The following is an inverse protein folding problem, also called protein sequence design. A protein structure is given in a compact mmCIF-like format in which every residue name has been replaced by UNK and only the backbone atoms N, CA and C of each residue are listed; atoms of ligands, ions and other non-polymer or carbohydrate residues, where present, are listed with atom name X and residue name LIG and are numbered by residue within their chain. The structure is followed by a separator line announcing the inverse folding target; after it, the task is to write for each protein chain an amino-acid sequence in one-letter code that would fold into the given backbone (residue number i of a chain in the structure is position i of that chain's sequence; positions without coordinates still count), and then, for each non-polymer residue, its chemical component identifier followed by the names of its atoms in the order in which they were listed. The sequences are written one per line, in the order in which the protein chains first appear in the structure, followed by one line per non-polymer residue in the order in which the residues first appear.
data_IF_685328367266
#
_entry.id   IF_685328367266
#
_cell.length_a   1.000
_cell.length_b   1.000
_cell.length_c   1.000
_cell.angle_alpha   90.00
_cell.angle_beta   90.00
_cell.angle_gamma   90.00
#
_symmetry.space_group_name_H-M   'P 1'
#
loop_
_entity.id
_entity.type
_entity.pdbx_description
1 polymer ?
#
# COMPACT_ATOMS: atom_id res chain seq x y z
N UNK A 1 -13.15 -3.89 -10.04
CA UNK A 1 -14.10 -5.31 -10.50
C UNK A 1 -14.94 -5.43 -9.51
N UNK A 2 -16.60 -5.48 -9.64
CA UNK A 2 -16.96 -5.57 -8.48
C UNK A 2 -17.54 -7.29 -8.53
N UNK A 3 -17.68 -7.31 -7.23
CA UNK A 3 -17.65 -9.09 -7.01
C UNK A 3 -18.41 -9.62 -6.22
N UNK A 4 -19.48 -8.51 -5.34
CA UNK A 4 -20.80 -8.47 -4.51
C UNK A 4 -20.75 -9.43 -3.38
N UNK A 5 -19.38 -9.69 -2.77
CA UNK A 5 -18.98 -10.74 -1.58
C UNK A 5 -19.83 -9.84 -0.71
N UNK A 6 -19.74 -10.79 0.22
CA UNK A 6 -20.95 -10.66 1.35
C UNK A 6 -19.94 -10.21 2.34
N UNK A 7 -19.89 -9.23 3.67
CA UNK A 7 -19.35 -9.17 4.56
C UNK A 7 -18.71 -9.99 5.45
N UNK A 8 -19.50 -11.22 5.76
CA UNK A 8 -18.51 -12.28 6.59
C UNK A 8 -17.47 -13.27 5.58
N UNK A 9 -17.95 -12.59 4.27
CA UNK A 9 -17.54 -13.97 3.26
C UNK A 9 -16.10 -13.03 3.02
N UNK A 10 -15.64 -11.61 3.45
CA UNK A 10 -14.84 -10.76 3.16
C UNK A 10 -13.60 -10.68 4.33
N UNK A 11 -14.41 -10.93 5.60
CA UNK A 11 -14.35 -10.85 6.42
C UNK A 11 -13.14 -12.76 6.79
N UNK A 12 -14.28 -13.82 6.21
CA UNK A 12 -13.40 -14.95 6.04
C UNK A 12 -12.46 -15.21 5.41
N UNK A 13 -12.25 -14.50 4.54
CA UNK A 13 -11.19 -14.53 3.55
C UNK A 13 -9.99 -13.58 4.19
N UNK A 14 -10.03 -12.35 4.86
CA UNK A 14 -9.09 -11.70 5.56
C UNK A 14 -8.70 -12.78 6.36
N UNK A 15 -9.38 -13.19 7.08
CA UNK A 15 -8.95 -14.06 8.04
C UNK A 15 -7.78 -15.48 7.69
N UNK A 16 -8.12 -15.85 6.51
CA UNK A 16 -7.31 -16.83 5.62
C UNK A 16 -5.88 -16.22 4.62
N UNK A 17 -5.96 -15.46 4.38
CA UNK A 17 -5.14 -14.82 3.56
C UNK A 17 -4.07 -13.74 4.45
N UNK A 18 -4.94 -13.11 5.11
CA UNK A 18 -3.88 -12.20 5.97
C UNK A 18 -2.14 -12.96 6.58
N UNK A 19 -2.98 -14.30 7.18
CA UNK A 19 -1.78 -14.75 7.74
C UNK A 19 -0.73 -15.53 6.77
N UNK A 20 -1.43 -15.87 5.97
CA UNK A 20 -0.89 -16.88 4.72
C UNK A 20 0.18 -15.45 4.16
N UNK A 21 -0.05 -14.47 3.42
CA UNK A 21 0.80 -13.44 3.09
C UNK A 21 1.75 -13.25 4.15
N UNK A 22 1.62 -13.09 5.29
CA UNK A 22 2.42 -12.97 6.67
C UNK A 22 3.60 -13.73 6.45
N UNK A 23 3.10 -15.23 6.88
CA UNK A 23 4.27 -16.23 6.63
C UNK A 23 4.42 -16.11 5.54
N UNK A 24 4.48 -15.31 4.13
CA UNK A 24 5.50 -15.53 2.79
C UNK A 24 6.42 -13.99 3.00
N UNK A 25 6.00 -13.07 3.97
CA UNK A 25 6.78 -12.27 4.59
C UNK A 25 7.78 -12.08 5.29
N UNK A 26 7.87 -13.12 5.98
CA UNK A 26 8.97 -13.92 6.94
C UNK A 26 9.95 -14.31 5.96
N UNK A 27 9.48 -15.44 5.38
CA UNK A 27 10.06 -15.98 4.22
C UNK A 27 11.19 -15.10 3.59
N UNK A 28 10.22 -13.58 2.94
CA UNK A 28 11.16 -12.96 2.22
C UNK A 28 12.53 -12.75 3.26
N UNK A 29 12.18 -12.09 4.14
CA UNK A 29 13.51 -11.78 4.97
C UNK A 29 14.07 -13.03 5.99
N UNK A 30 13.79 -14.01 5.81
CA UNK A 30 14.44 -15.18 6.03
C UNK A 30 16.06 -15.66 4.78
N UNK A 31 15.16 -15.97 3.58
CA UNK A 31 15.41 -15.83 2.38
C UNK A 31 17.08 -14.69 2.11
N UNK A 32 17.13 -13.91 2.80
CA UNK A 32 17.93 -12.45 2.83
C UNK A 32 19.03 -12.81 4.05
N UNK A 33 18.59 -13.56 5.30
CA UNK A 33 19.58 -13.25 6.42
C UNK A 33 19.80 -14.93 6.96
N UNK A 34 19.47 -15.67 6.13
CA UNK A 34 19.72 -16.86 6.57
C UNK A 34 21.27 -17.53 5.85
N UNK A 35 21.83 -18.21 6.91
CA UNK A 35 23.06 -18.86 6.97
C UNK A 35 22.86 -20.62 7.10
N UNK A 36 22.00 -21.10 6.98
CA UNK A 36 21.83 -22.26 6.83
C UNK A 36 22.65 -23.12 6.04
N UNK A 37 23.33 -24.40 5.70
CA UNK A 37 23.94 -24.75 4.92
C UNK A 37 23.21 -25.00 3.44
N UNK A 38 24.21 -25.31 2.38
CA UNK A 38 23.26 -25.60 0.91
C UNK A 38 22.66 -26.96 0.94
N UNK A 39 22.74 -28.05 1.64
CA UNK A 39 21.86 -28.79 2.06
C UNK A 39 20.26 -29.00 2.39
N UNK A 40 20.18 -27.72 3.01
CA UNK A 40 18.85 -27.22 3.72
C UNK A 40 18.67 -26.33 2.74
N UNK A 41 19.29 -25.42 2.36
CA UNK A 41 18.41 -24.05 1.32
C UNK A 41 17.90 -25.37 0.35
N UNK A 42 18.76 -26.06 -0.23
CA UNK A 42 17.81 -27.12 -1.30
C UNK A 42 16.32 -27.51 -0.97
N UNK A 43 16.52 -28.34 0.24
CA UNK A 43 15.52 -28.68 0.89
C UNK A 43 14.07 -27.30 0.86
N UNK A 44 14.23 -26.37 1.55
CA UNK A 44 13.64 -25.54 1.81
C UNK A 44 13.12 -24.90 0.00
N UNK A 45 14.28 -25.32 -0.91
CA UNK A 45 13.78 -24.67 -1.84
C UNK A 45 12.36 -25.62 -2.55
N UNK A 46 12.51 -26.56 -2.61
CA UNK A 46 11.65 -28.02 -3.39
C UNK A 46 10.59 -27.45 -2.17
N UNK A 47 10.57 -27.28 -1.41
CA UNK A 47 9.09 -26.89 -0.29
C UNK A 47 8.53 -25.81 -1.05
N UNK A 48 8.93 -24.58 -1.17
CA UNK A 48 8.81 -23.60 -1.48
C UNK A 48 8.12 -23.58 -3.11
N UNK A 49 9.02 -24.56 -4.00
CA UNK A 49 8.12 -24.61 -5.30
C UNK A 49 6.83 -25.43 -5.20
N UNK A 50 6.97 -26.21 -4.30
CA UNK A 50 6.00 -27.59 -4.13
C UNK A 50 4.82 -26.51 -4.12
N UNK A 51 4.61 -25.71 -2.81
CA UNK A 51 3.63 -24.88 -2.00
C UNK A 51 3.06 -24.08 -3.37
N UNK A 52 4.41 -23.42 -4.04
CA UNK A 52 3.94 -22.40 -5.48
C UNK A 52 3.06 -23.23 -6.58
N UNK A 53 3.43 -24.50 -6.62
CA UNK A 53 2.93 -25.23 -7.35
C UNK A 53 1.49 -25.43 -6.86
N UNK A 54 1.19 -26.08 -5.83
CA UNK A 54 -0.29 -26.01 -5.18
C UNK A 54 -1.20 -24.55 -5.55
N UNK A 55 -0.36 -24.09 -5.33
CA UNK A 55 -1.31 -22.47 -5.25
C UNK A 55 -1.54 -22.27 -6.61
N UNK A 56 -0.67 -22.52 -7.49
CA UNK A 56 -1.24 -21.87 -9.01
C UNK A 56 -1.53 -23.02 -9.94
N UNK A 57 -2.44 -24.35 -9.36
CA UNK A 57 -3.60 -25.10 -9.39
C UNK A 57 -4.77 -24.52 -9.95
N UNK A 58 -4.45 -23.36 -9.33
CA UNK A 58 -6.08 -22.66 -9.66
C UNK A 58 -5.98 -20.92 -8.97
N UNK A 59 -5.56 -20.19 -9.99
CA UNK A 59 -5.32 -18.90 -9.99
C UNK A 59 -6.93 -17.78 -10.95
N UNK A 60 -6.49 -16.49 -10.46
CA UNK A 60 -7.38 -15.19 -11.23
C UNK A 60 -6.70 -15.00 -12.19
N UNK A 61 -7.59 -15.02 -13.59
CA UNK A 61 -6.55 -14.36 -14.61
C UNK A 61 -6.27 -13.02 -14.28
N UNK A 62 -5.20 -12.75 -14.88
CA UNK A 62 -4.52 -11.10 -15.18
C UNK A 62 -4.38 -10.88 -13.77
N UNK A 63 -4.41 -9.17 -13.49
CA UNK A 63 -3.90 -8.66 -12.19
C UNK A 63 -5.26 -8.52 -11.56
N UNK A 64 -5.29 -8.84 -10.18
CA UNK A 64 -6.16 -8.63 -9.25
C UNK A 64 -6.64 -7.04 -9.09
N UNK A 65 -6.65 -5.87 -9.07
CA UNK A 65 -6.94 -4.35 -9.90
C UNK A 65 -7.49 -4.64 -7.93
N UNK A 66 -8.22 -3.71 -8.30
CA UNK A 66 -9.18 -2.84 -7.48
C UNK A 66 -10.76 -3.84 -6.94
N UNK A 67 -11.08 -4.20 -6.34
CA UNK A 67 -12.33 -4.95 -5.97
C UNK A 67 -13.36 -4.81 -5.22
N UNK A 68 -14.46 -4.30 -5.72
CA UNK A 68 -15.57 -3.46 -4.80
C UNK A 68 -16.58 -4.84 -4.61
N UNK A 69 -17.14 -4.84 -3.10
CA UNK A 69 -17.72 -5.47 -2.67
C UNK A 69 -19.15 -4.52 -2.66
N UNK A 70 -20.34 -5.14 -2.04
CA UNK A 70 -21.71 -4.85 -1.68
C UNK A 70 -21.68 -3.44 -1.52
N UNK A 71 -21.09 -3.35 -0.25
CA UNK A 71 -20.89 -1.73 0.47
C UNK A 71 -19.81 -1.05 -0.22
N UNK A 72 -19.43 -1.43 -1.38
CA UNK A 72 -18.82 -0.12 -2.45
C UNK A 72 -17.64 0.66 -1.85
N UNK A 73 -16.88 -0.74 -0.79
CA UNK A 73 -15.89 -0.38 -0.87
C UNK A 73 -14.14 -0.98 -1.51
N UNK A 74 -13.85 0.07 -2.07
CA UNK A 74 -12.30 -0.76 -2.73
C UNK A 74 -11.22 -1.72 -2.18
N UNK A 75 -11.16 -2.67 -2.69
CA UNK A 75 -10.27 -3.94 -1.69
C UNK A 75 -8.86 -3.93 -2.59
N UNK A 76 -7.98 -3.29 -2.87
CA UNK A 76 -6.90 -2.93 -3.41
C UNK A 76 -5.82 -4.42 -3.19
N UNK A 77 -6.10 -5.22 -2.65
CA UNK A 77 -5.40 -6.42 -1.86
C UNK A 77 -3.73 -7.19 -3.03
N UNK A 78 -4.14 -6.91 -4.04
CA UNK A 78 -2.99 -6.54 -4.93
C UNK A 78 -1.69 -5.47 -4.97
N UNK A 79 -2.17 -4.65 -4.23
CA UNK A 79 -1.46 -3.13 -4.46
C UNK A 79 -0.19 -3.30 -3.67
N UNK A 80 1.28 -3.07 -4.11
CA UNK A 80 2.56 -2.78 -3.90
C UNK A 80 3.04 -2.23 -2.87
N UNK A 81 1.96 -1.73 -2.10
CA UNK A 81 2.09 -0.84 -0.89
C UNK A 81 1.30 -1.09 0.26
N UNK A 82 -0.18 -1.27 -0.12
CA UNK A 82 -1.30 -1.70 1.21
C UNK A 82 -1.95 -3.08 0.59
N UNK A 83 -1.18 -4.04 -0.07
CA UNK A 83 -2.13 -4.88 -0.60
C UNK A 83 -1.71 -5.59 0.57
N UNK A 84 -3.31 -6.48 0.94
CA UNK A 84 -3.34 -7.29 2.04
C UNK A 84 -2.43 -8.20 1.60
N UNK A 85 -2.69 -9.31 0.09
CA UNK A 85 -2.62 -10.56 -0.83
C UNK A 85 -1.12 -10.27 -1.26
N UNK A 86 -0.29 -9.00 -0.79
CA UNK A 86 1.17 -8.96 -1.59
C UNK A 86 2.33 -8.77 -0.42
N UNK A 87 3.03 -9.85 -0.36
CA UNK A 87 3.92 -10.27 -0.02
C UNK A 87 5.21 -8.89 -0.03
N UNK A 88 5.20 -8.30 -0.94
CA UNK A 88 6.36 -7.40 -1.09
C UNK A 88 5.47 -5.84 -0.62
N UNK A 89 4.23 -5.50 0.14
CA UNK A 89 3.92 -4.56 0.36
C UNK A 89 4.54 -4.33 1.47
N UNK A 90 5.06 -3.19 1.73
CA UNK A 90 5.33 -2.87 3.36
C UNK A 90 4.27 -2.87 4.23
N UNK A 91 4.30 -3.07 5.63
CA UNK A 91 2.89 -3.41 6.56
C UNK A 91 2.93 -2.22 7.10
N UNK A 92 1.97 -1.16 6.23
CA UNK A 92 1.27 -0.24 6.36
C UNK A 92 -0.18 -1.02 7.11
N UNK A 93 -0.28 0.02 8.28
CA UNK A 93 -1.42 0.11 8.38
C UNK A 93 -1.50 1.98 8.85
N UNK A 94 -2.94 2.02 7.77
CA UNK A 94 -3.14 3.45 8.04
C UNK A 94 -4.51 3.95 8.27
N UNK A 95 -3.87 5.01 9.33
CA UNK A 95 -5.14 5.45 9.91
C UNK A 95 -5.45 6.71 9.26
N UNK A 96 -6.66 7.72 9.66
CA UNK A 96 -7.11 8.89 8.87
C UNK A 96 -7.69 9.37 10.22
N UNK A 97 -8.00 10.37 10.10
CA UNK A 97 -9.00 11.90 10.84
C UNK A 97 -10.26 12.19 9.93
N UNK A 98 -11.06 12.95 10.53
CA UNK A 98 -11.68 12.99 9.66
C UNK A 98 -11.82 14.46 8.88
N UNK A 99 -10.55 14.81 9.05
CA UNK A 99 -9.69 16.16 8.07
C UNK A 99 -9.51 15.33 6.54
N UNK A 100 -9.31 14.13 7.15
CA UNK A 100 -8.38 13.48 5.67
C UNK A 100 -6.46 13.17 6.10
N UNK A 101 -6.31 13.43 7.22
CA UNK A 101 -5.24 13.63 7.80
C UNK A 101 -4.43 12.11 7.68
N UNK A 102 -3.59 11.19 6.90
CA UNK A 102 -3.65 10.02 6.95
C UNK A 102 -1.91 9.86 8.13
N UNK A 103 -2.09 8.65 8.67
CA UNK A 103 -0.61 8.25 9.16
C UNK A 103 -0.43 7.14 9.31
N UNK A 104 0.53 6.38 9.74
CA UNK A 104 1.15 4.91 10.05
C UNK A 104 2.63 5.05 10.43
N UNK A 105 2.47 3.59 11.44
CA UNK A 105 3.58 3.61 12.36
C UNK A 105 3.91 2.36 12.09
N UNK A 106 5.02 1.73 11.35
CA UNK A 106 5.53 0.20 10.74
C UNK A 106 7.17 0.35 11.07
N UNK A 107 7.06 -1.65 10.61
CA UNK A 107 8.66 -1.53 10.38
C UNK A 107 8.81 -1.73 9.18
N UNK A 108 10.02 -1.24 9.14
CA UNK A 108 10.80 -1.66 7.08
C UNK A 108 12.29 -2.69 7.98
N UNK A 109 12.25 -3.99 7.71
CA UNK A 109 13.48 -5.15 7.74
C UNK A 109 14.01 -5.05 6.59
N UNK A 110 15.12 -6.15 6.17
CA UNK A 110 15.93 -5.99 5.57
C UNK A 110 15.22 -6.14 4.07
N UNK A 111 13.94 -6.87 3.63
CA UNK A 111 13.38 -7.01 2.35
C UNK A 111 13.27 -5.51 1.74
N UNK A 112 13.31 -4.51 2.38
CA UNK A 112 13.34 -3.10 2.00
C UNK A 112 14.67 -2.05 2.31
N UNK A 113 15.96 -3.09 2.27
CA UNK A 113 17.17 -1.83 2.28
C UNK A 113 17.64 -1.93 0.91
N UNK A 114 18.10 -1.08 1.17
CA UNK A 114 18.93 0.14 -0.54
C UNK A 114 20.41 -0.17 0.03
N UNK A 115 20.88 0.77 0.73
CA UNK A 115 22.23 1.37 1.01
C UNK A 115 22.40 0.62 2.26
N UNK A 116 23.67 -0.04 2.55
CA UNK A 116 23.73 -0.69 3.95
C UNK A 116 23.04 0.11 5.11
N UNK A 117 22.09 -0.37 5.97
CA UNK A 117 21.38 -0.14 7.16
C UNK A 117 20.11 1.03 6.68
N UNK A 118 20.20 1.31 5.90
CA UNK A 118 19.09 2.04 5.03
C UNK A 118 18.12 1.68 4.55
N UNK A 119 17.10 2.30 4.60
CA UNK A 119 15.57 2.11 3.19
C UNK A 119 16.05 2.88 2.40
N UNK A 120 15.71 1.52 1.24
CA UNK A 120 15.71 2.15 -0.21
C UNK A 120 15.36 3.50 -0.54
N UNK A 121 15.80 4.44 -1.15
CA UNK A 121 14.54 5.67 -1.54
C UNK A 121 13.57 5.45 -2.05
N UNK A 122 13.60 4.30 -3.09
CA UNK A 122 12.26 4.50 -4.12
C UNK A 122 11.63 3.39 -3.18
N UNK A 123 11.97 3.14 -1.92
CA UNK A 123 10.74 2.66 -0.98
C UNK A 123 10.07 3.51 -0.35
N UNK A 124 10.89 4.77 0.12
CA UNK A 124 10.76 5.73 0.99
C UNK A 124 9.51 6.66 0.00
N UNK A 125 9.44 6.49 -1.43
CA UNK A 125 9.08 6.77 -2.52
C UNK A 125 7.69 6.83 -2.33
N UNK A 126 7.30 5.43 -2.86
CA UNK A 126 6.46 4.29 -2.65
C UNK A 126 5.38 4.35 -1.80
N UNK A 127 5.88 4.24 -0.69
CA UNK A 127 5.39 4.94 0.68
C UNK A 127 4.44 6.07 0.15
N UNK A 128 5.66 7.17 0.93
CA UNK A 128 5.06 8.47 0.54
C UNK A 128 3.66 8.74 -0.49
N UNK A 129 4.26 7.96 -1.84
CA UNK A 129 3.09 8.59 -2.75
C UNK A 129 1.74 7.79 -2.28
N UNK A 130 1.37 6.68 -1.96
CA UNK A 130 0.60 5.89 -0.94
C UNK A 130 -0.21 6.92 -0.24
N UNK A 131 0.80 7.17 1.22
CA UNK A 131 0.20 8.01 2.13
C UNK A 131 -0.38 9.36 1.88
N UNK A 132 -0.05 9.89 0.92
CA UNK A 132 -0.50 11.52 -0.01
C UNK A 132 -1.54 10.92 -0.67
N UNK A 133 -1.54 9.69 -1.30
CA UNK A 133 -3.10 9.74 -2.30
C UNK A 133 -4.22 9.04 -1.05
N UNK A 134 -3.55 8.15 0.19
CA UNK A 134 -4.94 8.02 1.44
C UNK A 134 -5.41 9.36 1.89
N UNK A 135 -4.18 10.53 2.34
CA UNK A 135 -4.92 11.67 2.75
C UNK A 135 -5.57 12.19 1.62
N UNK A 136 -5.62 12.60 0.49
CA UNK A 136 -6.28 12.90 -0.68
C UNK A 136 -7.95 12.10 -0.73
N UNK A 137 -7.78 10.95 -0.37
CA UNK A 137 -8.95 9.99 -0.72
C UNK A 137 -9.76 9.96 0.36
N UNK A 138 -9.20 10.09 1.66
CA UNK A 138 -9.88 10.42 3.09
C UNK A 138 -10.18 11.63 3.24
N UNK A 139 -9.76 12.71 2.58
CA UNK A 139 -10.34 14.38 2.41
C UNK A 139 -11.30 14.42 1.81
N UNK A 140 -11.94 13.52 1.06
CA UNK A 140 -13.12 13.58 -0.24
C UNK A 140 -12.32 13.96 -1.62
N UNK A 141 -10.78 13.83 -1.82
CA UNK A 141 -10.54 14.74 -3.00
C UNK A 141 -9.72 13.57 -3.94
N UNK A 142 -10.25 12.39 -4.15
CA UNK A 142 -9.66 11.05 -4.73
C UNK A 142 -8.81 11.65 -5.92
N UNK A 143 -7.70 10.81 -6.40
CA UNK A 143 -7.31 11.43 -7.39
C UNK A 143 -6.36 11.03 -8.79
N UNK A 144 -5.64 10.83 -9.40
CA UNK A 144 -4.15 10.37 -9.69
C UNK A 144 -2.68 10.63 -9.66
N UNK A 145 -2.49 10.11 -9.37
CA UNK A 145 -0.72 11.13 -9.26
C UNK A 145 -0.21 11.60 -10.37
N UNK A 146 -0.08 13.20 -10.68
CA UNK A 146 0.41 13.88 -11.32
C UNK A 146 1.65 14.39 -11.41
N UNK A 147 2.24 14.49 -10.42
CA UNK A 147 3.68 14.46 -10.03
C UNK A 147 4.02 14.00 -8.28
N UNK A 148 4.93 13.64 -8.08
CA UNK A 148 5.56 13.51 -6.74
C UNK A 148 7.07 14.18 -6.79
N UNK A 149 6.99 15.21 -5.66
CA UNK A 149 8.17 15.49 -5.72
C UNK A 149 8.88 14.91 -4.14
N UNK A 150 10.02 14.65 -4.18
CA UNK A 150 10.68 14.10 -2.55
C UNK A 150 12.03 14.90 -2.49
N UNK A 151 12.17 15.01 -1.52
CA UNK A 151 13.18 15.82 -0.81
C UNK A 151 14.03 14.92 0.18
N UNK A 152 14.90 14.15 -0.05
CA UNK A 152 15.59 13.00 0.67
C UNK A 152 16.17 14.08 2.08
N UNK A 153 16.05 14.20 3.34
CA UNK A 153 16.68 15.24 4.40
C UNK A 153 18.21 14.47 4.59
N UNK A 154 18.08 13.30 4.84
CA UNK A 154 19.00 12.13 5.73
C UNK A 154 18.71 11.10 5.59
N UNK A 155 19.54 9.93 5.59
CA UNK A 155 19.74 8.57 5.38
C UNK A 155 18.32 7.90 6.21
N UNK A 156 17.33 7.53 6.11
CA UNK A 156 15.99 6.52 6.34
C UNK A 156 16.86 5.20 7.13
N UNK A 157 16.78 5.12 8.18
CA UNK A 157 17.63 3.80 8.72
C UNK A 157 16.20 2.58 8.39
N UNK A 158 16.75 1.38 8.31
CA UNK A 158 15.88 -0.04 8.75
C UNK A 158 15.57 0.67 10.19
N UNK A 159 13.93 -0.09 10.43
CA UNK A 159 13.50 -0.08 12.11
C UNK A 159 12.28 0.15 11.87
N UNK A 160 11.79 1.14 13.44
CA UNK A 160 10.29 1.61 13.10
C UNK A 160 10.52 2.67 12.53
N UNK A 161 9.72 3.00 11.89
CA UNK A 161 9.29 4.27 11.24
C UNK A 161 7.90 5.14 11.14
N UNK A 162 7.57 6.34 10.79
CA UNK A 162 6.43 6.58 11.04
C UNK A 162 6.25 7.35 9.61
N UNK A 163 5.36 7.79 8.82
CA UNK A 163 4.51 7.89 7.68
C UNK A 163 3.32 9.42 8.28
N UNK A 164 3.64 9.84 7.83
CA UNK A 164 2.22 11.12 8.01
C UNK A 164 2.46 11.82 6.41
N UNK A 165 0.49 12.23 6.58
CA UNK A 165 0.12 12.58 4.93
C UNK A 165 -1.17 13.51 5.41
N UNK A 166 -0.88 14.76 4.48
CA UNK A 166 -2.15 15.97 4.73
C UNK A 166 -2.46 16.39 3.09
N UNK A 167 -3.56 17.04 3.30
CA UNK A 167 -3.94 18.23 2.01
C UNK A 167 -3.41 19.07 1.82
N UNK A 168 -2.76 20.02 1.20
CA UNK A 168 -2.10 21.26 1.44
C UNK A 168 -3.29 22.05 0.77
N UNK A 169 -3.94 22.08 -0.30
CA UNK A 169 -4.98 22.77 -1.11
C UNK A 169 -5.63 21.99 -1.94
N UNK A 170 -6.87 22.44 -2.69
CA UNK A 170 -7.45 21.72 -3.45
C UNK A 170 -7.82 23.05 -4.61
N UNK A 171 -7.77 22.78 -5.70
CA UNK A 171 -8.35 23.80 -6.71
C UNK A 171 -8.74 23.17 -7.87
N UNK A 172 -10.11 23.22 -7.93
CA UNK A 172 -10.71 22.33 -9.39
C UNK A 172 -10.65 21.27 -9.13
N UNK A 173 -9.98 20.14 -10.26
CA UNK A 173 -9.70 18.90 -10.53
C UNK A 173 -8.31 19.07 -9.66
N UNK A 174 -7.63 19.31 -9.12
CA UNK A 174 -6.22 19.09 -8.41
C UNK A 174 -6.15 19.33 -6.90
N UNK A 175 -5.73 18.56 -6.61
CA UNK A 175 -5.45 18.04 -5.13
C UNK A 175 -4.00 18.25 -4.43
N UNK A 176 -3.84 18.84 -3.89
CA UNK A 176 -2.00 19.36 -3.79
C UNK A 176 -1.53 18.41 -2.21
N UNK A 177 -1.15 17.22 -1.50
CA UNK A 177 -0.62 16.68 -1.00
C UNK A 177 0.15 17.09 -0.44
N UNK A 178 1.01 17.18 1.02
CA UNK A 178 2.20 17.06 1.45
C UNK A 178 2.31 16.05 2.95
N UNK A 179 3.22 15.30 2.60
CA UNK A 179 3.82 13.96 3.94
C UNK A 179 5.45 14.00 3.91
N UNK A 180 5.45 13.15 5.03
CA UNK A 180 7.18 13.16 5.84
C UNK A 180 7.12 11.95 5.92
N UNK A 181 8.12 11.06 5.89
CA UNK A 181 8.46 10.12 6.63
C UNK A 181 9.35 10.67 7.61
N UNK A 182 8.88 9.40 8.86
CA UNK A 182 9.97 10.21 9.98
C UNK A 182 10.65 8.91 10.59
N UNK A 183 11.78 9.24 10.70
CA UNK A 183 12.78 8.14 11.53
C UNK A 183 13.25 8.68 12.90
N UNK A 184 13.70 7.99 13.95
CA UNK A 184 14.41 7.90 15.34
C UNK A 184 14.89 9.47 15.73
N UNK A 185 15.35 9.79 14.33
CA UNK A 185 16.30 11.38 14.66
C UNK A 185 15.19 12.44 14.09
N UNK A 186 13.76 11.98 13.59
CA UNK A 186 13.19 12.99 12.92
C UNK A 186 12.65 12.63 11.38
N UNK A 187 12.40 13.88 10.80
CA UNK A 187 11.90 13.96 9.01
C UNK A 187 13.54 13.59 8.41
N UNK A 188 13.00 12.09 7.77
CA UNK A 188 14.36 11.67 6.73
C UNK A 188 13.98 12.11 5.63
N UNK A 189 12.41 11.90 5.42
CA UNK A 189 11.79 12.07 3.61
C UNK A 189 10.75 12.82 3.66
N UNK A 190 10.88 13.94 3.42
CA UNK A 190 9.41 15.13 2.73
C UNK A 190 8.89 14.67 1.23
N UNK A 191 7.39 14.60 1.45
CA UNK A 191 7.09 14.35 -0.40
C UNK A 191 5.91 15.74 -0.08
N UNK A 192 5.94 16.26 -1.70
CA UNK A 192 4.91 17.08 -2.17
C UNK A 192 4.39 16.54 -3.34
N UNK A 193 2.89 16.28 -3.01
CA UNK A 193 1.99 15.56 -4.86
C UNK A 193 1.14 16.26 -4.71
N UNK A 194 0.81 15.84 -6.16
CA UNK A 194 -0.46 16.98 -7.04
C UNK A 194 -1.03 15.23 -7.50
N UNK A 195 -2.50 15.67 -6.85
CA UNK A 195 -3.32 14.49 -7.78
C UNK A 195 -4.85 15.19 -8.24
N UNK A 196 -4.34 14.54 -9.59
CA UNK A 196 -5.66 15.07 -10.44
C UNK A 196 -6.55 13.84 -11.16
N UNK A 197 -8.04 14.32 -10.33
CA UNK A 197 -9.42 13.82 -10.74
C UNK A 197 -9.53 13.45 -11.83
N UNK A 198 -9.66 11.87 -12.29
CA UNK A 198 -9.29 12.07 -13.94
C UNK A 198 -11.00 11.98 -14.47
N UNK A 199 -10.84 12.47 -15.99
CA UNK A 199 -11.70 13.01 -16.93
C UNK A 199 -12.83 11.82 -16.45
N UNK A 200 -13.26 10.47 -16.59
CA UNK A 200 -14.04 9.63 -16.29
C UNK A 200 -15.00 9.64 -15.10
N UNK A 201 -13.94 9.99 -13.68
CA UNK A 201 -14.51 10.27 -12.52
C UNK A 201 -15.12 11.62 -12.75
N UNK A 202 -14.80 12.61 -13.49
CA UNK A 202 -15.52 14.16 -13.52
C UNK A 202 -16.60 13.97 -14.52
N UNK A 203 -16.79 13.08 -15.70
CA UNK A 203 -18.07 12.92 -15.87
C UNK A 203 -18.97 11.93 -15.37
N UNK A 204 -18.62 11.08 -14.62
CA UNK A 204 -19.70 10.50 -14.00
C UNK A 204 -20.21 11.25 -12.71
N UNK A 205 -19.39 12.42 -12.04
CA UNK A 205 -20.08 13.36 -11.01
C UNK A 205 -20.94 14.23 -11.79
N UNK A 206 -20.23 14.53 -12.87
CA UNK A 206 -21.27 15.88 -13.63
C UNK A 206 -22.70 14.78 -14.22
N UNK A 207 -22.76 13.29 -14.24
CA UNK A 207 -23.74 12.88 -14.73
C UNK A 207 -24.56 12.19 -13.51
N UNK A 208 -24.16 12.86 -12.08
CA UNK A 208 -24.73 12.44 -11.32
C UNK A 208 -25.12 13.50 -10.55
N UNK A 209 -26.94 13.61 -10.19
CA UNK A 209 -27.77 13.95 -8.84
C UNK A 209 -27.06 13.82 -7.61
N UNK A 210 -26.15 14.57 -6.99
CA UNK A 210 -26.07 14.38 -5.62
C UNK A 210 -25.95 13.27 -4.81
N UNK A 211 -26.01 12.04 -5.06
CA UNK A 211 -26.81 11.19 -4.22
C UNK A 211 -25.77 10.10 -3.70
N UNK A 212 -24.82 9.58 -5.01
CA UNK A 212 -24.39 8.44 -4.81
C UNK A 212 -22.94 9.06 -3.69
N UNK A 213 -22.17 8.90 -2.91
CA UNK A 213 -20.79 8.40 -2.42
C UNK A 213 -19.30 8.63 -3.59
N UNK A 214 -18.91 9.18 -3.40
CA UNK A 214 -17.80 8.85 -4.60
C UNK A 214 -16.72 7.75 -3.80
N UNK A 215 -16.46 6.72 -5.05
CA UNK A 215 -16.07 5.91 -4.62
C UNK A 215 -14.49 5.77 -4.06
N UNK A 216 -14.38 5.39 -2.47
CA UNK A 216 -13.22 4.94 -1.95
C UNK A 216 -12.53 3.89 -2.51
N UNK A 217 -10.94 4.29 -3.40
CA UNK A 217 -10.82 2.93 -3.84
C UNK A 217 -10.00 2.62 -2.34
N UNK A 218 -9.86 2.87 -1.39
CA UNK A 218 -9.56 2.84 0.20
C UNK A 218 -10.11 2.23 0.71
N UNK A 219 -9.55 1.07 1.72
CA UNK A 219 -10.76 0.11 2.61
C UNK A 219 -10.94 1.10 3.62
#
# INVERSE_FOLDING_TARGET
MQDDISDAELERQRGVYEPFTQAVRELVDATIRTLVDDDEIRRAQAEIEAVTARLREHQLDGAYGVRFGRAGRGRPWGNTVVGLRNAAAPPLVIDHDDTGRAWADFHLGAAYEGPPGLVHGGVSAMILDQMLGEAAGAGGKPGMTGTLTLTYRQGTPLGDLRAEAWIDRAEGVKTWAKGHLIGPEGVTVEAEGVFILPRWAREAIAAQDDEQPTPSYFE
#
